data_IF_227388614868
#
_entry.id   IF_227388614868
#
_cell.length_a   1.000
_cell.length_b   1.000
_cell.length_c   1.000
_cell.angle_alpha   90.00
_cell.angle_beta   90.00
_cell.angle_gamma   90.00
#
_symmetry.space_group_name_H-M   'P 1'
#
loop_
_entity.id
_entity.type
_entity.pdbx_description
1 polymer ?
#
# COMPACT_ATOMS: atom_id res chain seq x y z
N UNK A 1 -13.04 -37.55 8.85
CA UNK A 1 -13.63 -36.61 9.29
C UNK A 1 -13.09 -34.78 9.98
N UNK A 2 -11.92 -35.63 9.87
CA UNK A 2 -10.21 -34.47 9.96
C UNK A 2 -10.26 -33.96 9.19
N UNK A 3 -9.54 -34.85 7.66
CA UNK A 3 -9.70 -34.14 6.69
C UNK A 3 -10.68 -33.22 5.97
N UNK A 4 -11.79 -33.46 6.09
CA UNK A 4 -12.65 -32.87 5.43
C UNK A 4 -13.05 -31.44 6.35
N UNK A 5 -12.96 -31.48 7.39
CA UNK A 5 -12.52 -30.24 8.46
C UNK A 5 -11.61 -29.21 7.98
N UNK A 6 -10.27 -29.97 7.76
CA UNK A 6 -9.05 -29.00 7.06
C UNK A 6 -9.28 -28.65 6.20
N UNK A 7 -10.23 -29.15 5.09
CA UNK A 7 -10.49 -28.43 3.25
C UNK A 7 -11.41 -27.21 3.63
N UNK A 8 -12.42 -27.73 4.36
CA UNK A 8 -13.67 -26.89 4.66
C UNK A 8 -12.81 -25.52 5.67
N UNK A 9 -12.12 -25.65 6.52
CA UNK A 9 -11.44 -24.42 6.68
C UNK A 9 -10.66 -23.54 6.11
N UNK A 10 -9.49 -23.87 5.25
CA UNK A 10 -9.18 -23.31 3.84
C UNK A 10 -10.04 -22.71 2.80
N UNK A 11 -11.39 -22.98 2.76
CA UNK A 11 -12.50 -22.49 1.76
C UNK A 11 -12.77 -21.01 2.30
N UNK A 12 -13.02 -21.37 3.89
CA UNK A 12 -13.23 -20.16 4.38
C UNK A 12 -12.02 -19.07 4.30
N UNK A 13 -10.56 -19.33 4.14
CA UNK A 13 -9.53 -18.54 4.25
C UNK A 13 -9.63 -17.71 3.00
N UNK A 14 -9.86 -18.49 1.88
CA UNK A 14 -9.72 -18.12 0.50
C UNK A 14 -11.04 -17.21 0.48
N UNK A 15 -12.05 -17.20 0.87
CA UNK A 15 -13.58 -16.48 0.68
C UNK A 15 -13.10 -15.30 1.43
N UNK A 16 -12.37 -15.15 2.71
CA UNK A 16 -12.20 -13.85 3.22
C UNK A 16 -10.99 -13.38 2.38
N UNK A 17 -9.91 -13.91 2.06
CA UNK A 17 -8.94 -13.65 1.18
C UNK A 17 -9.48 -12.73 0.02
N UNK A 18 -10.57 -13.60 -1.03
CA UNK A 18 -11.43 -13.22 -1.74
C UNK A 18 -11.87 -11.98 -1.57
N UNK A 19 -13.07 -11.69 -0.38
CA UNK A 19 -13.69 -10.34 0.00
C UNK A 19 -12.96 -9.46 0.31
N UNK A 20 -11.34 -9.38 1.03
CA UNK A 20 -10.48 -8.69 1.65
C UNK A 20 -10.11 -7.83 -0.36
N UNK A 21 -9.55 -8.90 -1.03
CA UNK A 21 -8.80 -8.54 -2.21
C UNK A 21 -9.81 -7.85 -3.00
N UNK A 22 -11.42 -7.84 -2.97
CA UNK A 22 -12.19 -6.66 -3.45
C UNK A 22 -12.66 -5.20 -2.70
N UNK A 23 -12.64 -5.71 -1.44
CA UNK A 23 -12.20 -4.38 -0.29
C UNK A 23 -10.91 -3.35 -0.96
N UNK A 24 -10.12 -3.89 -1.31
CA UNK A 24 -8.86 -3.13 -1.47
C UNK A 24 -8.82 -2.77 -2.91
N UNK A 25 -8.98 -3.18 -4.16
CA UNK A 25 -9.61 -3.00 -4.79
C UNK A 25 -10.64 -1.87 -5.21
N UNK A 26 -11.10 -1.58 -4.01
CA UNK A 26 -12.21 -0.05 -4.00
C UNK A 26 -11.35 0.79 -3.43
N UNK A 27 -10.47 0.68 -2.41
CA UNK A 27 -9.80 1.71 -1.97
C UNK A 27 -8.77 1.78 -2.84
N UNK A 28 -8.20 1.35 -3.94
CA UNK A 28 -7.18 1.56 -4.76
C UNK A 28 -8.45 2.75 -5.85
N UNK A 29 -9.49 1.88 -6.24
CA UNK A 29 -10.15 2.68 -7.67
C UNK A 29 -10.63 3.54 -6.74
N UNK A 30 -10.65 4.43 -5.28
CA UNK A 30 -10.89 5.33 -4.49
C UNK A 30 -10.26 6.53 -4.57
N UNK A 31 -8.40 5.69 -4.24
CA UNK A 31 -7.36 6.42 -4.24
C UNK A 31 -7.40 7.19 -5.58
N UNK A 32 -7.42 6.39 -6.68
CA UNK A 32 -7.34 7.08 -8.00
C UNK A 32 -8.17 8.01 -8.24
N UNK A 33 -9.42 8.21 -7.89
CA UNK A 33 -10.51 8.75 -8.47
C UNK A 33 -10.56 10.08 -7.46
N UNK A 34 -10.34 9.83 -6.00
CA UNK A 34 -9.80 10.96 -4.92
C UNK A 34 -8.08 11.68 -5.77
N UNK A 35 -7.87 11.53 -5.69
CA UNK A 35 -6.35 11.58 -6.10
C UNK A 35 -6.51 12.92 -7.56
N UNK A 36 -7.10 11.88 -8.80
CA UNK A 36 -6.91 12.99 -9.61
C UNK A 36 -8.41 13.87 -9.61
N UNK A 37 -9.06 13.36 -8.63
CA UNK A 37 -10.13 15.04 -8.45
C UNK A 37 -9.72 15.85 -7.57
N UNK A 38 -8.62 15.75 -6.98
CA UNK A 38 -7.39 16.88 -6.12
C UNK A 38 -6.88 17.02 -6.19
N UNK A 39 -6.36 17.32 -7.89
CA UNK A 39 -5.51 17.98 -8.63
C UNK A 39 -3.80 17.38 -8.72
N UNK A 40 -4.34 15.65 -8.90
CA UNK A 40 -2.69 15.15 -9.20
C UNK A 40 -1.34 15.63 -8.71
N UNK A 41 -1.19 16.70 -8.73
CA UNK A 41 0.31 17.38 -8.79
C UNK A 41 0.56 17.25 -7.33
N UNK A 42 2.18 16.75 -7.15
CA UNK A 42 2.52 16.21 -5.58
C UNK A 42 3.06 17.48 -5.68
N UNK A 43 3.44 18.33 -6.45
CA UNK A 43 4.09 19.80 -6.25
C UNK A 43 3.21 21.16 -5.62
N UNK A 44 1.72 20.96 -5.80
CA UNK A 44 0.74 21.69 -5.37
C UNK A 44 0.48 21.32 -3.85
N UNK A 45 0.61 19.97 -3.50
CA UNK A 45 0.43 19.98 -1.90
C UNK A 45 1.06 20.72 -1.30
N UNK A 46 0.50 21.09 0.01
CA UNK A 46 1.55 21.78 1.04
C UNK A 46 2.82 21.48 1.16
N UNK A 47 3.59 21.84 1.09
CA UNK A 47 5.04 21.32 1.76
C UNK A 47 5.68 21.15 2.81
N UNK A 48 5.20 22.17 3.84
CA UNK A 48 5.45 22.63 4.76
C UNK A 48 4.58 22.00 6.06
N UNK A 49 5.02 22.21 7.51
CA UNK A 49 4.21 21.30 8.47
C UNK A 49 2.67 21.90 8.96
N UNK A 50 3.21 23.42 8.87
CA UNK A 50 2.30 24.45 8.98
C UNK A 50 1.07 24.41 7.94
N UNK A 51 1.55 24.83 6.79
CA UNK A 51 0.86 24.29 5.19
C UNK A 51 -0.24 23.20 5.48
N UNK A 52 0.41 22.26 6.28
CA UNK A 52 -0.19 20.99 6.39
C UNK A 52 -1.10 21.13 7.52
N UNK A 53 -0.83 21.74 8.55
CA UNK A 53 -2.04 22.05 9.51
C UNK A 53 -3.07 22.84 9.57
N UNK A 54 -2.54 23.56 8.30
CA UNK A 54 -3.96 24.32 8.06
C UNK A 54 -4.68 23.93 7.33
N UNK A 55 -4.45 22.79 6.43
CA UNK A 55 -4.92 22.14 5.34
C UNK A 55 -6.09 21.05 6.23
N UNK A 56 -5.40 20.66 7.35
CA UNK A 56 -5.77 19.43 8.56
C UNK A 56 -7.37 20.57 9.32
N UNK A 57 -6.91 21.84 9.26
CA UNK A 57 -8.12 22.79 10.03
C UNK A 57 -9.23 23.35 8.85
N UNK A 58 -8.74 23.20 7.96
CA UNK A 58 -9.86 23.67 6.79
C UNK A 58 -10.61 22.16 6.22
N UNK A 59 -10.04 21.02 6.22
CA UNK A 59 -10.36 19.55 5.77
C UNK A 59 -9.46 18.39 6.15
N UNK A 60 -10.24 18.21 7.31
CA UNK A 60 -9.33 16.94 7.74
C UNK A 60 -9.12 15.71 7.02
N UNK A 61 -10.05 15.64 6.67
CA UNK A 61 -10.05 13.74 5.53
C UNK A 61 -9.11 14.32 4.32
N UNK A 62 -9.04 15.29 3.64
CA UNK A 62 -8.13 15.54 2.54
C UNK A 62 -7.27 15.25 3.49
N UNK A 63 -6.31 16.24 4.61
CA UNK A 63 -5.02 16.19 5.48
C UNK A 63 -4.47 14.79 5.40
N UNK A 64 -5.76 13.95 6.13
CA UNK A 64 -5.41 12.68 6.08
C UNK A 64 -5.19 11.49 4.80
N UNK A 65 -6.13 11.69 3.59
CA UNK A 65 -6.03 11.26 2.76
C UNK A 65 -4.63 11.87 1.91
N UNK A 66 -3.91 12.67 1.97
CA UNK A 66 -2.50 13.33 1.66
C UNK A 66 -1.23 12.63 2.14
N UNK A 67 -2.14 12.19 3.53
CA UNK A 67 -0.75 11.84 4.14
C UNK A 67 -1.04 10.25 4.54
N UNK A 68 -1.62 9.40 3.22
CA UNK A 68 -1.86 7.54 3.24
C UNK A 68 -2.20 7.16 3.87
N UNK A 69 -3.13 7.77 4.55
CA UNK A 69 -4.08 7.01 5.29
C UNK A 69 -4.79 6.10 5.13
N UNK A 70 -5.57 6.41 3.56
CA UNK A 70 -6.37 5.13 3.25
C UNK A 70 -5.53 3.91 2.41
N UNK A 71 -4.00 4.19 2.13
CA UNK A 71 -3.23 3.58 1.46
C UNK A 71 -2.80 2.65 3.10
N UNK A 72 -2.92 2.93 4.13
CA UNK A 72 -2.76 2.52 5.36
C UNK A 72 -3.68 1.68 6.16
N UNK A 73 -4.93 1.87 5.64
CA UNK A 73 -5.82 1.01 5.59
C UNK A 73 -6.31 -0.08 4.72
N UNK A 74 -5.78 0.28 3.45
CA UNK A 74 -5.44 -0.82 2.53
C UNK A 74 -4.41 -1.64 2.40
N UNK A 75 -3.60 -1.77 3.06
CA UNK A 75 -2.11 -2.47 3.46
C UNK A 75 -2.84 -3.20 4.43
N UNK A 76 -3.53 -2.64 5.49
CA UNK A 76 -4.11 -3.31 6.48
C UNK A 76 -4.93 -4.67 5.77
N UNK A 77 -6.24 -4.37 5.30
CA UNK A 77 -7.34 -4.89 4.12
C UNK A 77 -6.22 -5.95 3.32
N UNK A 78 -4.93 -5.92 3.13
CA UNK A 78 -4.29 -6.66 2.35
C UNK A 78 -3.74 -7.88 3.15
N UNK A 79 -3.48 -8.14 4.84
CA UNK A 79 -3.16 -9.08 5.12
C UNK A 79 -4.15 -10.18 5.02
N UNK A 80 -4.67 -10.39 4.92
CA UNK A 80 -5.92 -11.54 4.78
C UNK A 80 -6.09 -12.15 3.41
N UNK A 81 -5.50 -10.99 2.52
CA UNK A 81 -5.31 -11.25 1.04
C UNK A 81 -3.87 -12.41 0.93
N UNK A 82 -2.82 -11.95 1.14
CA UNK A 82 -1.24 -12.35 1.63
C UNK A 82 -1.58 -13.62 1.72
N UNK A 83 -2.30 -13.70 3.12
CA UNK A 83 -2.86 -14.97 4.33
C UNK A 83 -3.68 -15.70 2.93
N UNK A 84 -4.41 -15.71 2.28
CA UNK A 84 -4.96 -16.35 1.59
C UNK A 84 -4.25 -16.88 0.06
N UNK A 85 -3.42 -16.03 -0.44
CA UNK A 85 -2.62 -16.29 -1.49
C UNK A 85 -1.16 -17.68 -1.17
N UNK A 86 -0.42 -17.40 0.13
CA UNK A 86 -0.34 -18.75 0.77
C UNK A 86 -0.74 -19.68 1.41
N UNK A 87 -1.82 -19.44 1.38
CA UNK A 87 -2.79 -20.61 1.80
C UNK A 87 -2.84 -21.67 0.41
N UNK A 88 -3.12 -21.09 -0.44
CA UNK A 88 -3.50 -21.54 -1.96
C UNK A 88 -2.10 -22.20 -2.75
N UNK A 89 -1.13 -21.62 -2.43
CA UNK A 89 0.30 -22.08 -3.21
C UNK A 89 1.06 -22.55 -1.65
N UNK A 90 0.54 -22.98 -0.41
CA UNK A 90 1.22 -23.93 0.34
C UNK A 90 1.38 -25.67 0.13
N UNK A 91 0.72 -25.72 -0.67
CA UNK A 91 0.88 -27.42 -1.45
C UNK A 91 1.62 -27.78 -2.95
N UNK A 92 2.21 -26.35 -2.96
CA UNK A 92 3.05 -26.06 -4.89
C UNK A 92 4.26 -25.35 -4.40
N UNK A 93 4.49 -24.40 -3.52
CA UNK A 93 5.45 -23.45 -3.47
C UNK A 93 5.80 -22.86 -2.73
N UNK A 94 5.41 -23.73 -0.99
CA UNK A 94 5.38 -23.78 0.34
C UNK A 94 6.58 -22.22 0.77
N UNK A 95 7.87 -22.78 0.40
CA UNK A 95 8.62 -21.68 0.81
C UNK A 95 8.75 -20.29 0.41
N UNK A 96 8.73 -20.17 -0.95
CA UNK A 96 8.69 -18.84 -1.47
C UNK A 96 7.39 -18.00 -1.15
N UNK A 97 5.66 -18.91 -0.85
CA UNK A 97 4.63 -18.03 -0.52
C UNK A 97 4.53 -17.70 0.67
N UNK A 98 5.51 -18.57 1.72
CA UNK A 98 5.67 -18.07 2.74
C UNK A 98 6.73 -16.80 3.15
N UNK A 99 7.78 -16.76 2.61
CA UNK A 99 8.71 -15.64 2.22
C UNK A 99 8.25 -14.30 1.46
N UNK A 100 7.21 -14.50 0.79
CA UNK A 100 6.29 -13.66 0.78
C UNK A 100 5.18 -13.28 1.53
N UNK A 101 4.43 -13.86 2.11
CA UNK A 101 4.05 -13.28 3.36
C UNK A 101 4.80 -12.73 4.65
N UNK A 102 5.56 -13.13 4.78
CA UNK A 102 6.81 -12.62 5.97
C UNK A 102 7.16 -11.43 5.55
N UNK A 103 7.71 -10.87 4.57
CA UNK A 103 7.69 -10.11 3.90
C UNK A 103 7.08 -8.72 3.44
N UNK A 104 5.61 -9.10 3.41
CA UNK A 104 4.73 -8.16 3.33
C UNK A 104 4.01 -7.93 4.41
N UNK A 105 4.18 -8.70 5.55
CA UNK A 105 3.51 -8.47 6.95
C UNK A 105 4.71 -7.50 7.31
N UNK A 106 6.11 -7.98 7.31
CA UNK A 106 6.68 -6.72 8.30
C UNK A 106 7.03 -5.14 7.73
N UNK A 107 6.81 -5.92 5.57
CA UNK A 107 6.47 -3.94 5.11
C UNK A 107 5.24 -3.70 5.66
N UNK A 108 4.11 -4.01 5.91
CA UNK A 108 2.68 -3.55 6.27
C UNK A 108 2.88 -3.30 7.46
N UNK A 109 3.91 -3.37 8.71
CA UNK A 109 4.04 -3.22 9.91
C UNK A 109 5.30 -2.03 10.05
N UNK A 110 5.78 -1.44 9.33
CA UNK A 110 6.49 -0.42 8.64
C UNK A 110 5.73 0.79 7.95
N UNK A 111 5.14 0.36 7.03
CA UNK A 111 4.11 1.04 6.67
C UNK A 111 3.58 1.67 7.49
N UNK A 112 2.52 0.78 8.54
CA UNK A 112 1.45 1.98 9.53
C UNK A 112 2.15 2.34 10.20
N UNK A 113 3.43 2.11 11.06
CA UNK A 113 4.00 2.46 11.97
C UNK A 113 5.07 4.00 11.86
N UNK A 114 5.07 4.08 10.46
CA UNK A 114 6.05 4.97 9.80
C UNK A 114 4.76 6.05 9.76
N UNK A 115 3.32 5.88 9.10
CA UNK A 115 2.46 6.48 8.38
C UNK A 115 2.41 7.94 9.87
N UNK A 116 2.24 9.04 9.24
CA UNK A 116 2.15 10.32 9.97
C UNK A 116 0.61 11.26 10.30
N UNK A 117 -0.02 10.50 9.54
CA UNK A 117 -1.19 11.37 9.37
C UNK A 117 -2.02 10.99 10.19
N UNK A 118 -2.55 10.45 11.42
CA UNK A 118 -3.35 10.43 12.53
C UNK A 118 -2.04 11.74 13.62
N UNK A 119 -0.72 11.55 13.72
CA UNK A 119 0.07 12.20 14.42
C UNK A 119 0.24 13.51 14.01
N UNK A 120 0.37 13.92 12.78
CA UNK A 120 -0.07 15.25 11.81
C UNK A 120 -1.23 15.64 12.48
N UNK A 121 -2.36 15.20 12.21
CA UNK A 121 -3.91 15.38 12.69
C UNK A 121 -3.90 16.16 14.14
N UNK A 122 -3.49 15.43 14.87
CA UNK A 122 -3.19 15.92 16.13
C UNK A 122 -2.09 17.12 16.81
N UNK A 123 -0.62 16.77 16.00
CA UNK A 123 -0.25 18.25 15.85
C UNK A 123 -0.94 19.54 15.45
N UNK A 124 -1.74 19.33 14.47
CA UNK A 124 -2.75 20.71 14.02
C UNK A 124 -3.23 20.83 14.93
N UNK A 125 -4.25 20.15 15.52
CA UNK A 125 -5.22 20.68 16.39
C UNK A 125 -4.60 21.27 17.88
N UNK A 126 -3.37 20.85 18.34
CA UNK A 126 -2.37 21.85 19.21
C UNK A 126 -2.00 22.93 18.83
N UNK A 127 -1.59 23.41 17.44
CA UNK A 127 -0.87 24.26 16.92
C UNK A 127 -2.02 25.07 16.76
N UNK A 128 -3.80 24.85 16.39
CA UNK A 128 -4.40 25.79 16.31
C UNK A 128 -4.94 26.57 17.47
N UNK A 129 -4.35 26.28 18.81
CA UNK A 129 -4.60 26.82 20.45
C UNK A 129 -3.44 27.22 20.66
N UNK A 130 -2.21 27.14 20.57
CA UNK A 130 -0.81 27.24 20.91
C UNK A 130 -0.44 28.91 20.69
N UNK A 131 0.34 29.41 21.71
CA UNK A 131 1.09 30.89 21.53
C UNK A 131 1.90 30.57 20.55
N UNK A 132 2.68 32.12 20.31
CA UNK A 132 3.49 31.29 19.32
C UNK A 132 4.95 31.01 19.56
N UNK A 133 5.44 30.91 20.39
CA UNK A 133 6.23 29.90 21.44
C UNK A 133 5.93 28.59 21.28
N UNK A 134 4.46 27.98 21.47
CA UNK A 134 4.43 26.80 21.75
C UNK A 134 4.07 26.07 19.73
N UNK A 135 3.52 27.21 18.83
CA UNK A 135 3.51 26.79 17.72
C UNK A 135 4.92 26.86 16.53
N UNK A 136 5.73 27.63 16.91
CA UNK A 136 7.66 27.18 16.51
C UNK A 136 7.88 25.61 16.57
N UNK A 137 7.62 25.12 18.20
CA UNK A 137 7.77 23.47 18.57
C UNK A 137 6.81 23.10 17.76
N UNK A 138 5.78 22.96 17.43
CA UNK A 138 4.96 21.89 16.80
C UNK A 138 4.82 22.28 15.52
N UNK A 139 5.77 23.04 15.17
CA UNK A 139 5.95 23.11 13.28
C UNK A 139 7.26 22.00 13.24
N UNK A 140 8.06 22.66 14.21
CA UNK A 140 9.25 21.45 14.13
C UNK A 140 8.84 20.32 14.52
N UNK A 141 8.16 19.65 15.00
CA UNK A 141 7.51 18.41 15.07
C UNK A 141 6.95 18.05 14.11
N UNK A 142 6.31 18.80 13.16
CA UNK A 142 5.66 18.33 11.97
C UNK A 142 6.20 18.24 11.00
N UNK A 143 7.58 19.25 10.86
CA UNK A 143 8.36 18.69 9.59
C UNK A 143 9.63 17.36 9.95
N UNK A 144 9.26 17.14 11.17
CA UNK A 144 9.86 15.88 11.59
C UNK A 144 9.29 14.51 11.11
N UNK A 145 7.68 14.75 11.10
CA UNK A 145 6.74 13.59 10.96
C UNK A 145 6.73 13.93 9.45
N UNK A 146 6.64 14.73 8.54
CA UNK A 146 6.61 14.86 7.09
C UNK A 146 8.01 14.17 6.14
N UNK A 147 9.11 14.66 7.36
CA UNK A 147 10.27 13.87 7.18
C UNK A 147 10.63 12.69 7.45
N UNK A 148 9.86 11.81 8.10
CA UNK A 148 9.85 10.65 8.60
C UNK A 148 8.72 9.90 7.29
N UNK A 149 7.31 10.67 7.41
CA UNK A 149 6.16 9.29 6.19
C UNK A 149 5.12 10.67 5.36
N UNK A 150 5.93 11.20 4.97
CA UNK A 150 5.15 12.33 3.97
C UNK A 150 4.68 11.27 2.71
N UNK A 151 4.23 11.40 1.51
CA UNK A 151 3.88 10.82 0.67
C UNK A 151 5.58 11.46 -0.57
N UNK A 152 6.32 10.24 -1.23
CA UNK A 152 7.30 10.95 -1.61
C UNK A 152 8.80 10.94 -0.70
N UNK A 153 8.04 11.23 0.48
CA UNK A 153 9.72 10.96 1.52
C UNK A 153 10.77 10.49 1.48
N UNK A 154 11.81 10.55 2.10
CA UNK A 154 12.95 9.40 2.06
C UNK A 154 12.41 8.13 2.69
N UNK A 155 11.80 8.59 3.98
CA UNK A 155 11.54 7.85 5.13
C UNK A 155 10.37 7.02 4.73
N UNK A 156 9.76 6.89 3.69
CA UNK A 156 8.47 6.09 3.12
C UNK A 156 9.24 5.12 2.51
N UNK A 157 10.31 5.03 1.83
CA UNK A 157 10.91 4.25 0.83
C UNK A 157 10.41 2.54 1.10
N UNK A 158 11.03 2.16 2.28
CA UNK A 158 10.83 0.41 3.08
C UNK A 158 9.80 0.33 2.94
N UNK A 159 8.57 1.00 3.71
CA UNK A 159 6.89 1.40 3.25
C UNK A 159 6.71 1.06 2.35
N UNK A 160 6.76 1.89 0.97
CA UNK A 160 6.49 1.28 -0.19
C UNK A 160 7.00 -0.37 -0.95
N UNK A 161 8.26 0.15 -0.58
CA UNK A 161 9.65 -0.85 -1.14
C UNK A 161 9.09 -2.31 -0.91
N UNK A 162 9.08 -2.82 0.84
CA UNK A 162 8.84 -3.94 1.06
C UNK A 162 7.40 -4.94 0.79
N UNK A 163 5.80 -4.28 0.92
CA UNK A 163 5.12 -4.91 -0.08
C UNK A 163 5.21 -4.60 -1.55
N UNK A 164 5.73 -4.09 -1.95
CA UNK A 164 5.96 -4.46 -3.68
C UNK A 164 7.05 -5.23 -4.06
N UNK A 165 7.55 -5.98 -2.84
CA UNK A 165 8.96 -6.78 -3.21
C UNK A 165 8.11 -8.13 -2.58
N UNK A 166 7.43 -8.12 -1.39
CA UNK A 166 6.41 -9.55 -1.52
C UNK A 166 5.41 -9.14 -2.54
N UNK A 167 5.12 -8.73 -3.35
CA UNK A 167 4.28 -8.82 -3.90
C UNK A 167 4.79 -9.56 -5.42
N UNK A 168 6.41 -9.06 -5.69
CA UNK A 168 6.98 -9.95 -6.60
C UNK A 168 6.78 -11.24 -6.49
N UNK A 169 7.83 -11.45 -5.37
CA UNK A 169 8.03 -12.60 -4.72
C UNK A 169 6.86 -13.76 -4.23
N UNK A 170 5.24 -13.24 -4.13
CA UNK A 170 4.21 -14.40 -4.39
C UNK A 170 3.98 -14.13 -6.00
N UNK A 171 4.23 -13.26 -6.62
CA UNK A 171 4.22 -13.30 -8.23
C UNK A 171 4.47 -14.59 -8.95
N UNK A 172 6.09 -14.67 -8.31
CA UNK A 172 7.12 -15.45 -8.97
C UNK A 172 6.80 -17.03 -8.22
N UNK A 173 6.10 -16.87 -7.31
CA UNK A 173 5.60 -18.18 -6.55
C UNK A 173 4.71 -18.84 -7.08
N UNK A 174 3.60 -18.22 -7.50
CA UNK A 174 2.29 -17.92 -8.76
C UNK A 174 3.07 -18.79 -10.10
N UNK A 175 3.92 -18.63 -10.65
CA UNK A 175 4.32 -19.68 -11.87
C UNK A 175 4.66 -20.94 -11.25
N UNK A 176 4.69 -21.18 -10.32
CA UNK A 176 4.22 -22.92 -9.88
C UNK A 176 3.51 -23.55 -9.51
N UNK A 177 2.86 -24.34 -10.58
CA UNK A 177 2.01 -25.47 -9.92
C UNK A 177 0.48 -25.22 -10.21
N UNK A 178 0.16 -24.97 -11.31
CA UNK A 178 -1.01 -24.64 -11.89
C UNK A 178 -2.19 -24.24 -10.95
N UNK A 179 -1.97 -23.50 -10.11
CA UNK A 179 -3.02 -23.12 -8.93
C UNK A 179 -3.41 -21.56 -9.38
N UNK A 180 -2.75 -20.90 -9.78
CA UNK A 180 -2.88 -19.70 -11.00
C UNK A 180 -2.28 -19.92 -12.16
N UNK A 181 -2.71 -19.27 -13.11
CA UNK A 181 -2.49 -19.31 -14.44
C UNK A 181 -1.21 -18.50 -14.51
N UNK A 182 -0.70 -18.73 -15.59
CA UNK A 182 0.50 -18.21 -16.07
C UNK A 182 0.50 -16.65 -16.45
N UNK A 183 -0.69 -16.28 -17.14
CA UNK A 183 -0.87 -14.78 -16.75
C UNK A 183 -1.01 -14.00 -15.92
N UNK A 184 -1.73 -14.63 -14.69
CA UNK A 184 -1.57 -14.09 -13.33
C UNK A 184 -0.21 -13.86 -12.50
N UNK A 185 0.92 -14.67 -13.05
CA UNK A 185 2.16 -14.79 -12.49
C UNK A 185 3.04 -13.36 -13.20
N UNK A 186 2.82 -13.65 -14.63
CA UNK A 186 3.72 -12.73 -15.49
C UNK A 186 3.25 -10.97 -15.30
N UNK A 187 2.03 -10.70 -15.32
CA UNK A 187 1.24 -9.61 -15.18
C UNK A 187 1.77 -8.94 -13.59
N UNK A 188 1.30 -9.92 -12.20
CA UNK A 188 2.00 -9.51 -11.78
C UNK A 188 3.63 -9.16 -11.33
N UNK A 189 4.35 -10.27 -11.69
CA UNK A 189 5.96 -9.73 -12.14
C UNK A 189 6.48 -8.59 -12.48
N UNK A 190 5.44 -7.97 -14.09
CA UNK A 190 5.80 -6.78 -14.97
C UNK A 190 5.34 -5.31 -13.87
N UNK A 191 4.07 -6.09 -13.44
CA UNK A 191 3.51 -4.80 -12.46
C UNK A 191 4.52 -4.27 -10.86
N UNK A 192 5.19 -4.93 -10.58
CA UNK A 192 5.35 -5.01 -9.21
C UNK A 192 6.94 -4.83 -10.02
N UNK A 193 7.46 -5.23 -10.43
CA UNK A 193 8.95 -4.81 -11.23
C UNK A 193 8.85 -3.66 -11.62
N UNK A 194 7.78 -2.67 -12.25
CA UNK A 194 7.70 -1.06 -12.50
C UNK A 194 7.37 -0.70 -11.32
N UNK A 195 6.68 -0.66 -10.69
CA UNK A 195 6.07 -0.35 -9.23
C UNK A 195 7.57 -0.08 -8.34
N UNK A 196 8.36 -1.21 -8.35
CA UNK A 196 9.74 -1.47 -7.75
C UNK A 196 10.96 -0.23 -8.47
N UNK A 197 10.61 0.04 -9.72
CA UNK A 197 11.66 0.46 -10.42
C UNK A 197 11.06 2.11 -9.89
N UNK A 198 9.90 2.50 -9.78
CA UNK A 198 9.44 3.86 -9.81
C UNK A 198 9.48 4.25 -8.68
N UNK A 199 9.53 3.63 -6.93
CA UNK A 199 9.41 3.66 -5.62
C UNK A 199 10.97 4.27 -5.69
N UNK A 200 12.20 3.23 -6.28
CA UNK A 200 13.22 3.48 -6.27
C UNK A 200 13.95 4.77 -7.16
N UNK A 201 13.03 4.99 -8.21
CA UNK A 201 13.64 6.55 -9.38
C UNK A 201 13.09 7.39 -8.27
N UNK A 202 11.68 7.64 -7.45
CA UNK A 202 11.03 8.68 -7.28
C UNK A 202 11.59 9.37 -5.99
N UNK A 203 12.26 8.12 -5.38
CA UNK A 203 12.88 8.13 -3.78
C UNK A 203 14.41 8.78 -3.85
N UNK A 204 15.52 8.39 -4.64
CA UNK A 204 16.42 8.61 -4.61
C UNK A 204 16.62 9.45 -5.98
N UNK A 205 15.75 9.78 -7.25
CA UNK A 205 16.64 10.26 -8.40
C UNK A 205 15.25 11.41 -8.68
N UNK A 206 14.93 12.87 -8.01
CA UNK A 206 14.10 13.79 -8.04
C UNK A 206 14.58 14.43 -9.46
N UNK A 207 15.76 14.33 -10.53
CA UNK A 207 15.46 14.79 -11.43
C UNK A 207 14.95 14.16 -12.75
N UNK A 208 14.24 12.67 -12.20
CA UNK A 208 13.92 12.19 -13.30
C UNK A 208 12.07 11.51 -13.11
N UNK A 209 11.88 12.44 -11.72
CA UNK A 209 10.34 12.30 -11.24
C UNK A 209 9.06 11.79 -12.05
N UNK A 210 9.16 13.17 -12.97
CA UNK A 210 8.48 13.01 -14.35
C UNK A 210 8.16 11.55 -15.28
N UNK A 211 9.91 11.40 -15.51
CA UNK A 211 9.98 10.28 -16.11
C UNK A 211 9.28 8.71 -15.20
N UNK A 212 9.39 8.68 -13.84
CA UNK A 212 9.22 7.79 -13.10
C UNK A 212 7.66 7.85 -13.36
N UNK A 213 6.94 9.14 -12.65
CA UNK A 213 5.50 8.95 -13.02
C UNK A 213 4.86 8.25 -14.54
N UNK A 214 6.25 8.35 -15.64
CA UNK A 214 4.89 7.57 -16.64
C UNK A 214 5.04 5.83 -16.24
N UNK A 215 5.53 5.26 -15.41
CA UNK A 215 5.59 3.86 -15.08
C UNK A 215 4.40 3.41 -13.91
N UNK A 216 4.13 4.28 -13.46
CA UNK A 216 3.17 4.17 -12.74
C UNK A 216 1.91 4.19 -12.78
N UNK A 217 1.68 4.49 -13.85
CA UNK A 217 -0.01 4.53 -14.23
C UNK A 217 0.29 2.96 -14.90
N UNK A 218 1.00 2.60 -16.27
CA UNK A 218 1.31 0.99 -16.85
C UNK A 218 1.24 0.09 -15.23
N UNK A 219 2.21 0.42 -14.56
CA UNK A 219 2.34 -0.53 -13.43
C UNK A 219 1.00 -0.64 -12.68
N UNK A 220 0.80 0.43 -12.07
CA UNK A 220 -0.51 0.38 -10.81
C UNK A 220 -2.03 -0.68 -11.81
N UNK A 221 -1.74 -0.18 -13.16
CA UNK A 221 -3.32 -0.75 -14.02
C UNK A 221 -3.08 -2.37 -13.81
N UNK A 222 -1.33 -2.71 -14.35
CA UNK A 222 -0.97 -4.16 -14.39
C UNK A 222 -0.89 -4.73 -12.94
N UNK A 223 -0.96 -4.44 -12.13
CA UNK A 223 -1.16 -4.71 -10.57
C UNK A 223 -3.17 -4.69 -10.56
N UNK A 224 -3.71 -3.61 -10.80
CA UNK A 224 -5.19 -4.15 -10.28
C UNK A 224 -5.44 -5.75 -11.65
N UNK A 225 -5.05 -5.58 -12.41
CA UNK A 225 -5.49 -6.76 -13.08
C UNK A 225 -5.06 -7.88 -12.64
N UNK A 226 -3.74 -8.03 -11.90
CA UNK A 226 -3.36 -8.93 -10.95
C UNK A 226 -4.46 -9.46 -9.93
N UNK A 227 -4.54 -8.14 -9.41
CA UNK A 227 -5.97 -8.08 -7.97
C UNK A 227 -6.69 -9.15 -8.61
N UNK A 228 -7.40 -8.75 -10.20
CA UNK A 228 -8.87 -8.84 -10.30
C UNK A 228 -8.56 -10.58 -10.83
N UNK A 229 -7.59 -11.05 -11.34
CA UNK A 229 -7.20 -12.25 -11.98
C UNK A 229 -6.96 -13.65 -10.50
N UNK A 230 -5.72 -13.20 -9.63
CA UNK A 230 -5.92 -13.73 -7.94
C UNK A 230 -7.66 -13.85 -7.56
N UNK A 231 -8.11 -12.68 -7.03
CA UNK A 231 -9.70 -12.46 -6.19
C UNK A 231 -10.81 -13.58 -6.95
N UNK A 232 -10.36 -13.51 -8.55
CA UNK A 232 -11.32 -14.91 -9.19
C UNK A 232 -10.99 -15.75 -8.80
N UNK A 233 -9.71 -16.09 -8.49
CA UNK A 233 -9.26 -17.36 -8.44
C UNK A 233 -9.49 -18.04 -7.28
N UNK A 234 -9.30 -17.38 -5.97
CA UNK A 234 -9.69 -17.52 -4.30
C UNK A 234 -11.28 -17.65 -5.01
N UNK A 235 -11.81 -16.86 -4.96
CA UNK A 235 -13.59 -17.45 -5.31
C UNK A 235 -13.70 -18.69 -5.91
N UNK A 236 -12.64 -19.34 -6.79
CA UNK A 236 -12.95 -20.48 -7.54
C UNK A 236 -12.62 -21.77 -6.37
N UNK A 237 -11.67 -21.24 -5.47
CA UNK A 237 -11.11 -22.12 -4.54
C UNK A 237 -11.95 -22.11 -3.16
N UNK A 238 -13.08 -21.35 -2.97
CA UNK A 238 -13.57 -21.44 -1.62
C UNK A 238 -14.97 -22.40 -1.85
#
# INVERSE_FOLDING_TARGET
MEILQDESKWKSIYLLGGVAAILSLIAVVADIFIGSSTGGNLTELPQTAVDRFMEFQRSPWLGLYHLDLLNTVNQLISIPVYFALYAALRKTNKPYALLALVIFLVGTTIFVANNTALPMLELSRKYAIADETQKSLLAAAGEAMLARGAHGSLGVFLSFLLPSLAALVMSLAMWQGQVFSKANSIVGILGNALMIVYVVLVTFMSSVQNMAMALAMPGGLLLMAWMVMFTIRLFRLS
#
